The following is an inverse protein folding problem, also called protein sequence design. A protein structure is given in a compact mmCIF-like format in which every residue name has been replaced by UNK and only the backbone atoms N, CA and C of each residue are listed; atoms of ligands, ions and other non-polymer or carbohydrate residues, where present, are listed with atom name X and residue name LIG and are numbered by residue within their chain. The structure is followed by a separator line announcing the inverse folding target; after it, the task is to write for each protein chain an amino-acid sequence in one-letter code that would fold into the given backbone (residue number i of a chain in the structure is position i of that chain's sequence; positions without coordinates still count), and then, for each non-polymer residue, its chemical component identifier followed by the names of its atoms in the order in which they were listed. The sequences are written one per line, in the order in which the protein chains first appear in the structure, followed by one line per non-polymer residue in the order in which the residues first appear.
data_IF_590936657270
#
_entry.id   IF_590936657270
#
_cell.length_a   1.000
_cell.length_b   1.000
_cell.length_c   1.000
_cell.angle_alpha   90.00
_cell.angle_beta   90.00
_cell.angle_gamma   90.00
#
_symmetry.space_group_name_H-M   'P 1'
#
loop_
_entity.id
_entity.type
_entity.pdbx_description
1 polymer ?
#
# COMPACT_ATOMS: atom_id res chain seq x y z
N UNK A 1 -10.01 -36.51 -18.07
CA UNK A 1 -9.57 -36.05 -18.98
C UNK A 1 -9.68 -37.21 -20.53
N UNK A 2 -9.05 -38.12 -20.21
CA UNK A 2 -9.16 -39.42 -20.85
C UNK A 2 -10.42 -39.74 -21.07
N UNK A 3 -11.17 -40.55 -19.89
CA UNK A 3 -12.62 -40.89 -20.27
C UNK A 3 -13.84 -39.78 -20.69
N UNK A 4 -13.63 -38.21 -20.47
CA UNK A 4 -14.48 -37.37 -20.65
C UNK A 4 -14.58 -37.65 -22.29
N UNK A 5 -13.03 -37.59 -22.99
CA UNK A 5 -13.07 -37.77 -24.40
C UNK A 5 -13.78 -38.98 -24.96
N UNK A 6 -13.44 -39.60 -24.10
CA UNK A 6 -14.27 -41.49 -24.95
C UNK A 6 -15.16 -41.33 -25.07
N UNK A 7 -15.88 -41.01 -23.96
CA UNK A 7 -17.56 -40.46 -23.57
C UNK A 7 -18.12 -39.55 -25.19
N UNK A 8 -17.58 -38.63 -25.33
CA UNK A 8 -17.40 -38.00 -26.18
C UNK A 8 -17.37 -38.26 -28.16
N UNK A 9 -17.54 -39.61 -28.26
CA UNK A 9 -16.59 -40.00 -29.33
C UNK A 9 -15.49 -38.95 -29.76
N UNK A 10 -15.05 -38.72 -29.47
CA UNK A 10 -14.15 -37.39 -30.40
C UNK A 10 -12.81 -38.14 -31.17
N UNK A 11 -12.47 -37.79 -32.54
CA UNK A 11 -11.38 -38.08 -32.88
C UNK A 11 -10.00 -38.12 -32.13
N UNK A 12 -9.21 -38.02 -32.58
CA UNK A 12 -7.48 -38.12 -31.31
C UNK A 12 -6.87 -36.57 -32.46
N UNK A 13 -7.57 -36.40 -32.89
CA UNK A 13 -6.94 -34.49 -33.44
C UNK A 13 -7.94 -33.28 -32.73
N UNK A 14 -9.35 -34.20 -32.55
CA UNK A 14 -10.42 -33.03 -31.63
C UNK A 14 -9.77 -33.51 -30.35
N UNK A 15 -9.28 -33.78 -29.80
CA UNK A 15 -8.81 -34.66 -27.79
C UNK A 15 -7.73 -33.55 -28.54
N UNK A 16 -6.72 -33.93 -29.42
CA UNK A 16 -5.57 -33.07 -29.22
C UNK A 16 -5.42 -31.20 -29.10
N UNK A 17 -7.08 -30.80 -29.93
CA UNK A 17 -7.23 -29.44 -30.05
C UNK A 17 -8.27 -28.82 -28.56
N UNK A 18 -8.57 -29.70 -28.33
CA UNK A 18 -9.08 -29.73 -27.22
C UNK A 18 -7.88 -29.58 -25.75
N UNK A 19 -7.20 -30.39 -25.61
CA UNK A 19 -5.90 -30.41 -24.78
C UNK A 19 -5.09 -29.01 -25.13
N UNK A 20 -4.74 -28.64 -25.91
CA UNK A 20 -4.11 -27.43 -26.74
C UNK A 20 -4.99 -26.22 -26.11
N UNK A 21 -6.14 -26.45 -26.65
CA UNK A 21 -7.16 -25.51 -26.01
C UNK A 21 -6.82 -24.96 -24.24
N UNK A 22 -7.35 -26.06 -24.12
CA UNK A 22 -7.15 -26.46 -22.19
C UNK A 22 -5.92 -25.61 -21.82
N UNK A 23 -4.40 -26.24 -22.78
CA UNK A 23 -3.15 -25.58 -21.98
C UNK A 23 -3.21 -24.01 -21.88
N UNK A 24 -3.33 -23.35 -23.23
CA UNK A 24 -3.68 -22.25 -23.43
C UNK A 24 -4.18 -21.47 -22.56
N UNK A 25 -5.88 -21.98 -22.22
CA UNK A 25 -6.51 -21.92 -21.16
C UNK A 25 -6.06 -21.00 -19.70
N UNK A 26 -5.09 -22.46 -19.35
CA UNK A 26 -4.24 -22.65 -17.94
C UNK A 26 -3.19 -21.74 -18.39
N UNK A 27 -2.44 -21.65 -19.70
CA UNK A 27 -1.33 -20.49 -19.38
C UNK A 27 -1.89 -19.01 -18.78
N UNK A 28 -3.06 -18.68 -19.65
CA UNK A 28 -3.46 -17.28 -20.20
C UNK A 28 -3.87 -17.08 -18.36
N UNK A 29 -4.98 -18.35 -17.82
CA UNK A 29 -5.07 -18.06 -16.46
C UNK A 29 -3.93 -17.63 -15.27
N UNK A 30 -3.20 -18.63 -15.23
CA UNK A 30 -2.03 -18.68 -14.36
C UNK A 30 -1.50 -17.15 -14.14
N UNK A 31 -1.28 -16.96 -15.60
CA UNK A 31 -0.56 -15.67 -15.56
C UNK A 31 -0.96 -14.37 -15.11
N UNK A 32 -2.57 -14.48 -15.52
CA UNK A 32 -3.41 -12.96 -14.93
C UNK A 32 -3.30 -13.49 -13.71
N UNK A 33 -3.64 -14.03 -12.64
CA UNK A 33 -3.80 -15.10 -11.42
C UNK A 33 -2.62 -14.31 -10.62
N UNK A 34 -1.50 -14.58 -11.28
CA UNK A 34 -0.11 -14.31 -10.58
C UNK A 34 0.28 -12.61 -10.86
N UNK A 35 -0.03 -11.88 -11.88
CA UNK A 35 0.09 -10.38 -11.94
C UNK A 35 -1.30 -9.96 -11.26
N UNK A 36 -2.18 -10.60 -11.25
CA UNK A 36 -3.42 -10.04 -9.78
C UNK A 36 -2.75 -9.98 -8.49
N UNK A 37 -2.35 -11.23 -8.10
CA UNK A 37 -1.58 -11.13 -6.79
C UNK A 37 -0.24 -10.61 -6.37
N UNK A 38 0.97 -10.75 -7.37
CA UNK A 38 1.69 -9.64 -7.30
C UNK A 38 1.26 -8.37 -6.80
N UNK A 39 -0.07 -7.58 -7.93
CA UNK A 39 -0.21 -5.88 -8.05
C UNK A 39 -1.46 -5.93 -6.57
N UNK A 40 -2.09 -7.24 -6.40
CA UNK A 40 -2.42 -7.02 -4.44
C UNK A 40 -0.99 -6.93 -3.21
N UNK A 41 -0.30 -7.90 -3.70
CA UNK A 41 0.98 -7.92 -2.59
C UNK A 41 1.89 -5.93 -2.87
N UNK A 42 2.07 -5.90 -3.75
CA UNK A 42 3.08 -4.69 -4.12
C UNK A 42 2.33 -3.45 -3.38
N UNK A 43 1.03 -3.41 -3.84
CA UNK A 43 -0.02 -2.32 -3.64
C UNK A 43 -0.04 -2.20 -1.83
N UNK A 44 0.02 -3.62 -1.12
CA UNK A 44 -0.20 -3.59 -0.05
C UNK A 44 0.87 -3.20 1.00
N UNK A 45 2.16 -3.43 0.05
CA UNK A 45 3.35 -3.09 0.65
C UNK A 45 3.87 -1.73 0.56
N UNK A 46 3.17 -1.21 -0.21
CA UNK A 46 3.29 0.08 -1.17
C UNK A 46 2.36 1.31 -0.03
N UNK A 47 1.21 0.82 0.35
CA UNK A 47 0.55 1.65 1.23
C UNK A 47 0.57 1.69 3.01
N UNK A 48 1.33 0.42 3.09
CA UNK A 48 2.14 0.21 4.09
C UNK A 48 2.99 1.19 4.59
N UNK A 49 4.04 1.11 3.51
CA UNK A 49 5.33 2.22 4.13
C UNK A 49 4.76 3.68 4.01
N UNK A 50 4.00 3.86 2.55
CA UNK A 50 3.65 5.37 2.55
C UNK A 50 2.80 5.81 3.79
N UNK A 51 1.77 5.01 4.55
CA UNK A 51 1.30 5.28 5.90
C UNK A 51 1.80 5.39 6.87
N UNK A 52 2.99 4.37 6.74
CA UNK A 52 4.00 4.43 8.04
C UNK A 52 4.63 5.62 8.03
N UNK A 53 5.22 6.32 6.79
CA UNK A 53 5.85 7.40 6.56
C UNK A 53 5.22 9.20 7.02
N UNK A 54 3.84 8.62 6.26
CA UNK A 54 3.34 9.53 5.87
C UNK A 54 2.86 9.97 8.08
N UNK A 55 2.34 8.72 8.68
CA UNK A 55 2.06 9.06 10.22
C UNK A 55 2.96 9.44 10.94
N UNK A 56 4.47 8.92 10.58
CA UNK A 56 5.65 9.57 11.48
C UNK A 56 5.78 10.82 11.09
N UNK A 57 5.49 11.45 9.87
CA UNK A 57 5.91 12.79 9.56
C UNK A 57 4.60 13.74 10.38
N UNK A 58 3.24 13.21 10.21
CA UNK A 58 2.44 14.14 10.65
C UNK A 58 2.65 14.04 12.28
N UNK A 59 2.87 12.64 13.09
CA UNK A 59 3.01 12.73 14.58
C UNK A 59 4.01 13.26 15.29
N UNK A 60 5.35 13.23 14.27
CA UNK A 60 6.43 13.95 14.62
C UNK A 60 5.81 16.11 14.73
N UNK A 61 5.10 16.19 13.82
CA UNK A 61 4.89 17.46 13.44
C UNK A 61 3.52 18.17 14.59
N UNK A 62 2.68 17.54 14.67
CA UNK A 62 1.43 17.51 15.54
C UNK A 62 2.03 17.22 17.27
N UNK A 63 3.30 16.45 17.53
CA UNK A 63 4.07 16.42 18.53
C UNK A 63 4.25 17.85 18.99
N UNK A 64 5.19 18.03 17.84
CA UNK A 64 6.01 19.33 18.04
C UNK A 64 4.93 20.78 18.52
N UNK A 65 4.06 20.89 17.70
CA UNK A 65 2.66 21.64 17.70
C UNK A 65 2.27 21.37 19.33
N UNK A 66 1.89 20.27 20.14
CA UNK A 66 1.21 20.21 21.18
C UNK A 66 2.30 20.49 22.15
N UNK A 67 3.50 20.08 22.40
CA UNK A 67 4.51 20.95 22.87
C UNK A 67 4.72 22.34 22.86
N UNK A 68 4.56 23.31 21.98
CA UNK A 68 4.89 24.55 21.55
C UNK A 68 3.77 24.96 22.39
N UNK A 69 2.25 24.27 22.23
CA UNK A 69 0.99 24.67 23.18
C UNK A 69 1.20 24.87 24.60
N UNK A 70 2.28 24.05 24.85
CA UNK A 70 2.53 23.55 26.03
C UNK A 70 2.87 24.31 26.82
N UNK A 71 4.20 24.87 26.13
CA UNK A 71 5.17 25.72 26.77
C UNK A 71 4.87 26.96 26.70
N UNK A 72 4.00 27.31 25.88
CA UNK A 72 3.18 28.74 25.45
C UNK A 72 2.33 29.12 27.18
N UNK A 73 1.33 28.00 27.24
CA UNK A 73 0.63 28.05 28.41
C UNK A 73 1.31 27.96 29.73
N UNK A 74 2.71 27.24 29.63
CA UNK A 74 3.18 27.27 30.94
C UNK A 74 3.66 28.69 31.05
N UNK A 75 3.95 29.68 30.42
CA UNK A 75 4.73 31.05 30.00
C UNK A 75 6.15 31.20 29.94
N UNK A 76 6.72 29.78 29.03
CA UNK A 76 7.78 29.87 28.28
C UNK A 76 7.79 31.00 27.32
N UNK A 77 9.32 31.92 27.40
CA UNK A 77 9.44 33.08 26.61
C UNK A 77 9.31 31.94 24.67
N UNK A 78 8.90 32.80 23.60
CA UNK A 78 9.08 32.36 22.51
C UNK A 78 10.20 31.56 21.40
N UNK A 79 10.88 32.76 22.66
CA UNK A 79 12.40 32.21 21.83
C UNK A 79 12.86 30.99 22.15
N UNK A 80 12.36 30.36 23.48
CA UNK A 80 12.76 29.69 24.02
C UNK A 80 12.30 28.15 23.52
N UNK A 81 10.59 28.94 22.99
CA UNK A 81 9.93 27.43 22.28
C UNK A 81 10.59 26.96 20.96
N UNK A 82 10.74 28.32 20.57
CA UNK A 82 11.84 28.05 18.96
C UNK A 82 12.77 27.22 18.89
N UNK A 83 13.63 27.18 20.09
CA UNK A 83 15.12 26.89 19.94
C UNK A 83 14.80 25.25 20.48
N UNK A 84 13.57 25.18 21.37
CA UNK A 84 13.13 23.82 21.11
C UNK A 84 12.44 22.79 20.54
N UNK A 85 11.36 23.21 20.28
CA UNK A 85 10.74 22.57 19.09
C UNK A 85 11.06 22.72 17.77
N UNK A 86 12.04 23.71 17.20
CA UNK A 86 11.95 24.26 16.11
C UNK A 86 11.19 24.59 15.00
N UNK A 87 9.97 24.99 15.40
CA UNK A 87 9.19 25.95 14.81
C UNK A 87 9.54 26.71 14.49
N UNK A 88 9.14 27.70 13.43
CA UNK A 88 9.21 29.00 13.22
C UNK A 88 8.19 30.26 14.43
N UNK A 89 9.08 31.09 14.66
CA UNK A 89 7.88 32.17 15.72
C UNK A 89 6.43 32.28 15.00
N UNK A 90 6.70 33.01 13.94
CA UNK A 90 5.71 33.03 13.27
C UNK A 90 4.14 31.40 13.17
N UNK A 91 4.79 30.44 13.62
CA UNK A 91 4.32 28.98 13.33
C UNK A 91 3.53 29.22 15.40
N UNK A 92 4.70 29.31 16.08
CA UNK A 92 4.02 29.71 17.56
C UNK A 92 3.29 30.52 17.77
N UNK A 93 3.22 31.80 17.27
CA UNK A 93 2.16 32.99 16.93
C UNK A 93 0.96 32.59 16.70
N UNK A 94 1.37 31.79 15.83
CA UNK A 94 -0.54 30.67 15.19
C UNK A 94 -0.67 30.20 16.35
N UNK A 95 -0.30 29.64 17.43
CA UNK A 95 -0.80 28.93 18.54
C UNK A 95 -1.56 29.32 19.19
N UNK A 96 -1.16 30.90 19.46
CA UNK A 96 -2.01 31.69 20.37
C UNK A 96 -3.37 32.00 20.00
#
# INVERSE_FOLDING_TARGET
LFETAEIAKFTPEQVRSYEDSLKYYRDLKNSLDTARDEGKIEGKIEGKIEGKIEGKIEGKIEGKIEVAKNLLMSGVSIELIVRATGLTEEQIRNLQ
#
